data_IF_819558604376
#
_entry.id   IF_819558604376
#
_cell.length_a   1.000
_cell.length_b   1.000
_cell.length_c   1.000
_cell.angle_alpha   90.00
_cell.angle_beta   90.00
_cell.angle_gamma   90.00
#
_symmetry.space_group_name_H-M   'P 1'
#
loop_
_entity.id
_entity.type
_entity.pdbx_description
1 polymer ?
#
# COMPACT_ATOMS: atom_id res chain seq x y z
N UNK A 1 11.73 9.49 -17.11
CA UNK A 1 12.68 8.20 -17.15
C UNK A 1 12.31 7.58 -15.98
N UNK A 2 12.97 6.00 -16.36
CA UNK A 2 13.00 4.94 -15.25
C UNK A 2 13.83 5.52 -14.34
N UNK A 3 13.51 5.50 -12.68
CA UNK A 3 14.12 5.69 -11.59
C UNK A 3 15.64 5.27 -11.45
N UNK A 4 16.68 5.67 -10.66
CA UNK A 4 17.64 4.69 -10.72
C UNK A 4 18.15 4.21 -12.56
N UNK A 5 18.11 4.69 -12.80
CA UNK A 5 18.55 4.24 -14.63
C UNK A 5 19.82 3.79 -15.00
N UNK A 6 20.97 4.49 -14.18
CA UNK A 6 22.12 4.18 -14.30
C UNK A 6 23.02 3.59 -13.52
N UNK A 7 21.87 2.61 -12.45
CA UNK A 7 22.41 1.20 -11.15
C UNK A 7 21.48 0.62 -11.74
N UNK A 8 20.46 0.28 -12.27
CA UNK A 8 19.62 -0.72 -12.45
C UNK A 8 19.23 -1.01 -13.59
N UNK A 9 19.54 -2.08 -14.32
CA UNK A 9 19.50 -2.56 -16.23
C UNK A 9 17.89 -2.65 -16.51
N UNK A 10 16.95 -1.33 -16.21
CA UNK A 10 15.88 -1.87 -16.39
C UNK A 10 15.41 -2.11 -17.70
N UNK A 11 16.12 -2.01 -18.83
CA UNK A 11 15.38 -2.11 -20.36
C UNK A 11 16.58 -3.75 -20.43
N UNK A 12 17.56 -4.55 -19.54
CA UNK A 12 17.40 -5.87 -19.42
C UNK A 12 16.53 -6.28 -18.78
N UNK A 13 15.52 -6.15 -17.64
CA UNK A 13 14.38 -6.48 -17.13
C UNK A 13 13.34 -6.57 -17.75
N UNK A 14 13.11 -5.00 -18.76
CA UNK A 14 11.76 -5.09 -19.80
C UNK A 14 12.00 -5.90 -20.84
N UNK A 15 13.22 -6.24 -21.50
CA UNK A 15 13.21 -6.95 -22.67
C UNK A 15 12.68 -8.61 -22.38
N UNK A 16 12.33 -9.11 -20.68
CA UNK A 16 11.60 -9.92 -20.95
C UNK A 16 10.57 -10.21 -20.89
N UNK A 17 9.74 -8.73 -20.94
CA UNK A 17 8.30 -9.13 -21.25
C UNK A 17 8.27 -8.76 -22.27
N UNK A 18 6.72 -8.66 -23.47
CA UNK A 18 6.20 -8.76 -24.66
C UNK A 18 4.60 -8.30 -24.09
N UNK A 19 4.30 -6.91 -24.73
CA UNK A 19 3.10 -6.39 -24.75
C UNK A 19 2.39 -7.17 -25.58
N UNK A 20 1.27 -7.82 -24.92
CA UNK A 20 0.10 -8.25 -25.98
C UNK A 20 -1.09 -8.19 -25.47
N UNK A 21 -1.93 -7.85 -26.80
CA UNK A 21 -2.88 -7.01 -26.39
C UNK A 21 -4.13 -8.09 -26.47
N UNK A 22 -3.78 -9.44 -26.52
CA UNK A 22 -4.38 -10.14 -26.11
C UNK A 22 -4.22 -11.52 -25.72
N UNK A 23 -4.12 -12.21 -24.54
CA UNK A 23 -4.17 -13.31 -23.91
C UNK A 23 -5.21 -14.20 -23.22
N UNK A 24 -5.21 -15.19 -23.38
CA UNK A 24 -5.95 -16.38 -23.72
C UNK A 24 -5.93 -16.82 -22.14
N UNK A 25 -4.81 -16.64 -21.44
CA UNK A 25 -4.21 -17.05 -19.88
C UNK A 25 -4.69 -16.10 -19.07
N UNK A 26 -5.22 -14.77 -19.39
CA UNK A 26 -5.71 -13.74 -18.63
C UNK A 26 -7.54 -13.26 -19.34
N UNK A 27 -7.88 -14.47 -19.63
CA UNK A 27 -9.50 -14.19 -19.91
C UNK A 27 -9.06 -13.08 -21.52
N UNK A 28 -7.97 -13.09 -22.16
CA UNK A 28 -7.44 -12.05 -23.38
C UNK A 28 -7.62 -11.12 -22.77
N UNK A 29 -7.08 -10.33 -21.45
CA UNK A 29 -7.13 -8.99 -20.98
C UNK A 29 -5.59 -8.79 -22.08
N UNK A 30 -4.96 -7.60 -22.31
CA UNK A 30 -3.94 -6.88 -22.46
C UNK A 30 -3.14 -7.10 -21.06
N UNK A 31 -1.90 -7.25 -21.29
CA UNK A 31 -0.84 -7.09 -20.33
C UNK A 31 0.50 -7.47 -20.86
N UNK A 32 1.46 -6.96 -19.88
CA UNK A 32 3.00 -7.12 -20.18
C UNK A 32 3.55 -8.90 -19.73
N UNK A 33 3.68 -9.76 -20.56
CA UNK A 33 3.81 -11.22 -20.75
C UNK A 33 5.30 -11.43 -20.44
N UNK A 34 5.38 -12.16 -19.18
CA UNK A 34 6.89 -12.26 -19.45
C UNK A 34 7.10 -13.85 -20.59
N UNK A 35 8.54 -13.75 -21.18
CA UNK A 35 9.15 -14.26 -22.27
C UNK A 35 9.71 -15.58 -21.80
N UNK A 36 9.15 -16.83 -21.98
CA UNK A 36 9.55 -18.02 -21.91
C UNK A 36 11.09 -18.37 -23.01
N UNK A 37 12.13 -17.35 -22.32
CA UNK A 37 13.37 -17.31 -23.01
C UNK A 37 14.62 -18.10 -22.56
N UNK A 38 15.39 -19.01 -22.63
CA UNK A 38 16.78 -19.27 -21.75
C UNK A 38 17.17 -18.33 -20.69
N UNK A 39 17.28 -17.31 -21.24
CA UNK A 39 18.12 -16.05 -20.89
C UNK A 39 17.14 -15.61 -19.60
N UNK A 40 15.48 -15.17 -20.05
CA UNK A 40 15.04 -14.84 -19.04
C UNK A 40 14.99 -14.75 -17.26
N UNK A 41 15.35 -16.18 -16.42
CA UNK A 41 15.80 -15.95 -15.60
C UNK A 41 16.71 -15.69 -15.06
N UNK A 42 18.02 -15.32 -15.75
CA UNK A 42 19.17 -14.91 -15.47
C UNK A 42 18.72 -13.34 -15.50
N UNK A 43 18.19 -12.72 -16.48
CA UNK A 43 18.21 -11.15 -16.51
C UNK A 43 17.21 -10.86 -15.31
N UNK A 44 16.28 -11.64 -15.08
CA UNK A 44 15.47 -11.47 -13.42
C UNK A 44 16.69 -11.35 -12.42
N UNK A 45 17.51 -12.34 -12.03
CA UNK A 45 18.22 -13.02 -10.73
C UNK A 45 19.44 -11.44 -10.68
N UNK A 46 19.62 -11.42 -12.11
CA UNK A 46 20.72 -10.21 -12.28
C UNK A 46 19.90 -9.02 -11.96
N UNK A 47 18.73 -8.39 -12.14
CA UNK A 47 17.94 -7.43 -11.85
C UNK A 47 18.10 -7.36 -10.30
N UNK A 48 17.49 -8.40 -10.22
CA UNK A 48 17.06 -8.56 -8.42
C UNK A 48 18.73 -8.55 -7.63
N UNK A 49 19.67 -8.98 -8.23
CA UNK A 49 20.77 -8.98 -7.24
C UNK A 49 21.31 -7.17 -7.59
N UNK A 50 21.48 -6.61 -8.84
CA UNK A 50 21.42 -5.32 -8.51
C UNK A 50 20.23 -3.98 -7.86
N UNK A 51 19.03 -5.11 -7.80
CA UNK A 51 18.20 -4.06 -7.38
C UNK A 51 18.55 -4.04 -5.26
N UNK A 52 18.95 -5.82 -4.95
CA UNK A 52 18.92 -5.52 -3.39
C UNK A 52 20.68 -4.95 -3.03
N UNK A 53 21.68 -5.25 -3.92
CA UNK A 53 23.03 -4.52 -3.87
C UNK A 53 22.70 -3.18 -3.60
N UNK A 54 22.08 -2.59 -4.27
CA UNK A 54 21.93 -0.89 -4.68
C UNK A 54 21.23 -0.43 -3.53
N UNK A 55 20.07 -1.08 -3.25
CA UNK A 55 19.07 -0.51 -2.14
C UNK A 55 20.11 -0.84 -0.25
N UNK A 56 20.69 -2.21 -0.31
CA UNK A 56 21.28 -2.55 0.56
C UNK A 56 22.40 -1.14 1.24
N UNK A 57 23.28 -0.87 -0.03
CA UNK A 57 24.23 0.05 -0.05
C UNK A 57 23.46 1.87 0.29
N UNK A 58 22.46 1.78 -0.38
CA UNK A 58 21.61 3.12 0.21
C UNK A 58 21.46 2.74 1.45
N UNK A 59 20.77 2.00 2.12
CA UNK A 59 20.39 1.92 3.32
C UNK A 59 22.06 1.78 4.45
N UNK A 60 23.07 1.36 3.90
CA UNK A 60 24.14 1.40 4.59
C UNK A 60 24.59 3.26 4.38
N UNK A 61 24.15 3.92 3.35
CA UNK A 61 24.64 5.37 3.12
C UNK A 61 23.52 6.06 4.45
N UNK A 62 22.42 5.78 3.95
CA UNK A 62 21.52 6.72 4.81
C UNK A 62 21.64 6.23 6.16
N UNK A 63 22.08 5.46 7.09
CA UNK A 63 22.22 5.03 8.50
C UNK A 63 23.14 5.72 9.31
N UNK A 64 24.10 6.39 7.92
CA UNK A 64 25.35 7.27 8.53
C UNK A 64 24.71 8.51 8.72
N UNK A 65 23.53 8.81 8.61
CA UNK A 65 22.82 9.62 9.01
C UNK A 65 22.56 9.87 10.60
N UNK A 66 22.53 8.77 11.23
CA UNK A 66 22.02 8.41 12.43
C UNK A 66 22.93 7.82 13.16
N UNK A 67 23.27 8.45 15.05
CA UNK A 67 24.13 7.68 15.65
C UNK A 67 25.00 6.15 15.60
N UNK A 68 25.57 5.92 15.14
CA UNK A 68 26.29 4.63 15.80
C UNK A 68 26.35 3.69 16.88
N UNK A 69 26.17 4.34 17.66
CA UNK A 69 25.77 3.42 19.21
C UNK A 69 24.33 4.93 19.64
N UNK A 70 23.78 4.35 20.43
CA UNK A 70 22.74 4.36 21.16
C UNK A 70 23.33 4.73 22.55
N UNK A 71 23.05 5.76 23.50
CA UNK A 71 22.99 6.02 25.03
C UNK A 71 21.63 4.81 25.29
N UNK A 72 22.08 4.17 26.89
CA UNK A 72 21.33 2.95 27.04
C UNK A 72 20.00 3.86 27.47
N UNK A 73 19.30 3.57 27.43
CA UNK A 73 18.04 4.29 27.15
C UNK A 73 16.88 4.80 28.72
N UNK A 74 16.98 5.84 29.25
CA UNK A 74 16.29 5.98 30.22
C UNK A 74 14.83 5.78 30.38
N UNK A 75 14.14 5.05 31.12
CA UNK A 75 12.82 4.59 30.57
C UNK A 75 11.76 5.82 30.68
N UNK A 76 11.95 6.88 30.51
CA UNK A 76 10.84 8.09 30.77
C UNK A 76 10.24 7.94 29.26
N UNK A 77 9.67 8.98 29.00
CA UNK A 77 9.73 9.49 27.85
C UNK A 77 10.61 9.84 26.40
N UNK A 78 10.06 8.30 25.68
CA UNK A 78 10.78 7.60 24.46
C UNK A 78 10.26 8.77 23.22
N UNK A 79 9.48 9.12 22.97
CA UNK A 79 8.84 10.31 21.84
C UNK A 79 8.24 11.01 22.63
N UNK A 80 9.25 12.24 22.65
CA UNK A 80 9.27 13.61 23.82
C UNK A 80 8.54 14.54 22.72
N UNK A 81 8.72 14.66 21.48
CA UNK A 81 7.82 15.48 20.34
C UNK A 81 7.00 15.13 18.83
N UNK A 82 5.96 15.47 18.99
CA UNK A 82 5.38 15.00 17.44
C UNK A 82 5.21 16.30 17.08
N UNK A 83 5.99 16.35 15.18
CA UNK A 83 5.27 17.09 14.86
C UNK A 83 4.46 17.29 13.78
N UNK A 84 4.28 18.48 13.26
CA UNK A 84 2.77 18.24 12.65
C UNK A 84 2.18 17.48 11.55
N UNK A 85 3.44 16.83 10.92
CA UNK A 85 3.25 16.11 9.61
C UNK A 85 2.67 14.29 10.02
N UNK A 86 3.30 13.82 11.50
CA UNK A 86 3.02 13.28 12.68
C UNK A 86 1.88 12.81 12.83
N UNK A 87 1.05 14.29 13.19
CA UNK A 87 -0.10 14.62 14.01
C UNK A 87 -1.39 14.20 12.76
N UNK A 88 -0.77 14.76 11.28
CA UNK A 88 -1.78 14.54 10.23
C UNK A 88 -1.99 12.76 9.99
N UNK A 89 -0.71 12.59 9.69
CA UNK A 89 -0.74 10.70 9.68
C UNK A 89 -1.55 10.02 10.33
N UNK A 90 -1.46 10.18 11.76
CA UNK A 90 -1.65 9.32 13.92
C UNK A 90 -3.34 10.03 13.46
N UNK A 91 -3.60 10.74 12.88
CA UNK A 91 -5.57 11.03 12.67
C UNK A 91 -5.98 10.43 11.66
N UNK A 92 -4.89 9.91 10.27
CA UNK A 92 -5.82 9.08 9.25
C UNK A 92 -6.25 7.67 9.83
N UNK A 93 -5.42 7.30 10.82
CA UNK A 93 -5.39 5.56 11.07
C UNK A 93 -6.26 5.62 12.82
N UNK A 94 -6.15 6.82 13.46
CA UNK A 94 -6.47 6.69 14.79
C UNK A 94 -8.70 6.22 14.90
N UNK A 95 -8.80 5.27 15.55
CA UNK A 95 -10.02 5.04 15.65
C UNK A 95 -10.78 6.39 15.35
N UNK A 96 -12.08 5.95 14.27
CA UNK A 96 -12.96 7.01 14.38
C UNK A 96 -14.42 6.28 15.24
N UNK A 97 -15.19 7.70 15.29
CA UNK A 97 -16.31 6.96 16.26
C UNK A 97 -17.25 6.59 15.19
N UNK A 98 -18.30 5.68 15.87
CA UNK A 98 -19.36 5.19 14.77
C UNK A 98 -20.48 6.15 14.04
N UNK A 99 -20.06 7.71 14.13
CA UNK A 99 -20.47 8.39 12.93
C UNK A 99 -19.44 8.94 11.58
N UNK A 100 -18.16 8.24 12.13
CA UNK A 100 -17.24 8.49 10.91
C UNK A 100 -16.07 9.86 11.40
N UNK A 101 -16.63 10.66 12.36
CA UNK A 101 -15.80 11.72 13.38
C UNK A 101 -14.69 11.56 13.80
N UNK A 102 -13.59 11.86 13.60
CA UNK A 102 -12.78 11.17 14.41
C UNK A 102 -12.94 11.53 16.08
N UNK A 103 -12.34 11.35 16.98
CA UNK A 103 -12.18 11.42 18.55
C UNK A 103 -12.29 12.83 18.93
N UNK A 104 -13.07 13.54 19.80
CA UNK A 104 -13.01 14.82 20.32
C UNK A 104 -11.73 14.61 20.72
N UNK A 105 -11.24 13.75 21.30
CA UNK A 105 -10.01 13.95 21.98
C UNK A 105 -8.54 14.33 20.91
N UNK A 106 -8.86 14.40 19.78
CA UNK A 106 -7.95 15.07 18.65
C UNK A 106 -7.57 16.44 19.10
N UNK A 107 -8.67 16.62 19.30
CA UNK A 107 -8.66 18.48 19.09
C UNK A 107 -8.09 19.18 20.75
N UNK A 108 -7.80 17.93 21.61
CA UNK A 108 -7.07 18.22 22.41
C UNK A 108 -5.43 17.90 22.45
N UNK A 109 -5.35 17.75 21.20
CA UNK A 109 -3.73 17.46 20.98
C UNK A 109 -3.54 15.69 21.31
N UNK A 110 -2.41 15.75 20.26
CA UNK A 110 -2.08 13.90 20.22
C UNK A 110 -1.35 13.35 21.76
N UNK A 111 -0.95 14.66 21.75
CA UNK A 111 0.49 14.33 23.02
C UNK A 111 -0.77 13.98 24.27
N UNK A 112 -0.69 12.56 25.65
CA UNK A 112 -1.55 12.94 26.53
C UNK A 112 -0.46 13.67 27.91
N UNK A 113 -1.40 14.78 28.28
CA UNK A 113 -0.66 15.30 29.22
C UNK A 113 -0.85 15.24 30.70
N UNK A 114 -1.40 13.55 30.57
CA UNK A 114 -1.94 13.07 32.05
C UNK A 114 -0.52 11.85 32.16
N UNK A 115 0.46 12.42 33.32
CA UNK A 115 1.57 11.47 33.51
C UNK A 115 1.51 10.74 34.89
N UNK A 116 0.38 10.95 35.05
CA UNK A 116 -0.01 9.97 36.95
C UNK A 116 -1.14 9.28 36.28
N UNK A 117 -2.06 9.45 35.53
CA UNK A 117 -3.14 8.61 35.09
C UNK A 117 -2.91 7.41 34.85
N UNK A 118 -3.40 6.19 35.92
CA UNK A 118 -3.47 5.03 35.27
C UNK A 118 -3.76 4.82 33.88
N UNK A 119 -3.40 3.51 33.44
CA UNK A 119 -3.66 2.66 31.81
C UNK A 119 -4.84 2.91 31.14
N UNK A 120 -6.07 3.67 31.93
CA UNK A 120 -7.49 4.32 31.62
C UNK A 120 -7.53 5.45 30.71
N UNK A 121 -6.59 6.43 30.38
CA UNK A 121 -6.56 7.75 29.91
C UNK A 121 -6.89 7.07 28.20
N UNK A 122 -7.93 7.49 28.17
CA UNK A 122 -8.57 7.45 26.52
C UNK A 122 -7.95 8.78 25.42
N UNK A 123 -6.68 8.88 25.74
CA UNK A 123 -6.27 10.08 24.89
C UNK A 123 -5.30 9.45 23.87
N UNK A 124 -5.28 10.18 22.73
CA UNK A 124 -4.78 9.58 21.13
C UNK A 124 -3.29 8.86 21.38
N UNK A 125 -2.34 9.74 22.16
CA UNK A 125 -1.05 8.61 22.78
C UNK A 125 -0.90 8.99 24.18
N UNK A 126 -1.02 8.00 25.03
CA UNK A 126 -1.05 7.69 26.33
C UNK A 126 0.51 8.19 26.62
N UNK A 127 0.48 8.35 27.60
CA UNK A 127 1.98 8.66 28.34
C UNK A 127 2.73 7.03 28.31
N UNK A 128 1.89 6.02 28.75
CA UNK A 128 2.54 4.89 28.53
C UNK A 128 2.86 3.96 27.02
N UNK A 129 1.95 4.45 26.14
CA UNK A 129 2.62 4.41 24.45
C UNK A 129 3.82 5.17 24.16
N UNK A 130 4.09 6.12 24.98
CA UNK A 130 5.27 7.14 24.44
C UNK A 130 6.42 6.45 25.28
N UNK A 131 6.61 5.39 26.01
CA UNK A 131 7.76 4.86 26.72
C UNK A 131 7.98 3.37 26.03
N UNK A 132 9.89 3.48 26.03
CA UNK A 132 10.47 2.21 25.32
C UNK A 132 10.03 1.12 25.08
N UNK A 133 8.82 0.70 27.05
CA UNK A 133 8.66 -0.54 26.86
C UNK A 133 7.31 -0.61 25.66
N UNK A 134 6.32 0.50 25.14
CA UNK A 134 5.29 0.42 24.61
C UNK A 134 6.01 -0.53 23.33
N UNK A 135 7.14 -0.40 22.67
CA UNK A 135 7.64 -0.43 21.64
C UNK A 135 8.68 -1.88 21.53
N UNK A 136 8.75 -2.25 23.09
CA UNK A 136 9.27 -3.71 22.92
C UNK A 136 8.23 -4.83 22.98
N UNK A 137 7.12 -4.23 22.83
CA UNK A 137 6.03 -5.46 23.37
C UNK A 137 5.99 -6.09 22.38
N UNK A 138 5.67 -7.79 22.61
CA UNK A 138 5.81 -8.63 21.53
C UNK A 138 4.79 -9.32 20.55
N UNK A 139 4.96 -9.51 19.38
CA UNK A 139 3.38 -10.16 18.52
C UNK A 139 3.37 -11.75 19.21
N UNK A 140 1.79 -11.86 20.03
CA UNK A 140 1.81 -12.91 19.83
C UNK A 140 0.80 -13.52 18.99
N UNK A 141 1.62 -15.34 18.63
CA UNK A 141 0.34 -15.84 17.72
C UNK A 141 -0.84 -16.26 18.50
N UNK A 142 -2.06 -16.18 17.32
CA UNK A 142 -3.21 -16.00 18.09
C UNK A 142 -4.23 -16.89 16.65
N UNK A 143 -5.62 -17.41 17.06
CA UNK A 143 -5.90 -18.21 16.12
C UNK A 143 -6.99 -17.00 15.80
N UNK A 144 -8.15 -17.62 14.54
CA UNK A 144 -9.10 -16.64 14.04
C UNK A 144 -9.46 -15.74 15.42
N UNK A 145 -9.79 -14.51 14.80
CA UNK A 145 -10.86 -13.37 15.71
C UNK A 145 -10.21 -13.09 16.88
N UNK A 146 -9.21 -13.83 17.51
CA UNK A 146 -8.32 -13.31 18.79
C UNK A 146 -7.26 -12.20 18.61
N UNK A 147 -6.98 -11.89 17.50
CA UNK A 147 -5.90 -10.80 17.30
C UNK A 147 -5.61 -9.81 18.11
N UNK A 148 -7.26 -8.67 18.25
CA UNK A 148 -7.27 -7.61 18.54
C UNK A 148 -6.95 -7.97 20.05
N UNK A 149 -8.06 -8.83 20.55
CA UNK A 149 -7.81 -9.05 22.06
C UNK A 149 -6.37 -9.70 23.02
N UNK A 150 -5.62 -10.41 21.89
CA UNK A 150 -4.13 -10.58 22.37
C UNK A 150 -3.11 -9.46 22.16
N UNK A 151 -3.19 -8.60 20.76
CA UNK A 151 -2.29 -7.51 20.42
C UNK A 151 -2.48 -6.44 20.22
N UNK A 152 -3.93 -5.80 20.69
CA UNK A 152 -4.33 -4.55 20.25
C UNK A 152 -3.60 -3.86 20.87
N UNK A 153 -2.75 -3.83 21.78
CA UNK A 153 -1.90 -2.62 22.35
C UNK A 153 -0.49 -2.41 21.71
N UNK A 154 0.21 -3.60 21.39
CA UNK A 154 1.29 -4.12 20.58
C UNK A 154 1.18 -3.48 19.29
N UNK A 155 -0.06 -3.88 18.31
CA UNK A 155 -0.33 -3.55 17.10
C UNK A 155 -0.72 -1.83 17.41
N UNK A 156 -1.06 -1.46 18.32
CA UNK A 156 -1.29 0.11 17.98
C UNK A 156 -0.01 0.74 17.84
N UNK A 157 1.64 0.02 18.82
CA UNK A 157 3.01 0.84 18.49
C UNK A 157 3.44 0.63 17.43
N UNK A 158 3.04 -0.47 17.08
CA UNK A 158 3.35 -1.09 15.51
C UNK A 158 3.09 0.64 14.52
N UNK A 159 1.72 0.51 14.93
CA UNK A 159 0.92 1.40 13.41
C UNK A 159 1.91 2.89 13.87
N UNK A 160 2.60 3.12 15.12
CA UNK A 160 3.22 4.32 15.74
C UNK A 160 4.46 4.28 14.47
N UNK A 161 5.34 2.89 14.77
CA UNK A 161 6.37 2.62 14.27
C UNK A 161 6.54 2.59 12.91
N UNK A 162 5.45 2.35 11.59
CA UNK A 162 5.07 2.46 10.60
C UNK A 162 4.76 3.54 10.09
N UNK A 163 4.33 4.80 11.06
CA UNK A 163 4.39 6.02 10.66
C UNK A 163 5.45 6.75 11.01
N UNK A 164 6.32 6.20 11.70
CA UNK A 164 7.84 6.89 11.51
C UNK A 164 8.42 6.24 10.53
N UNK A 165 8.58 5.24 9.74
CA UNK A 165 9.21 4.65 9.12
C UNK A 165 8.60 5.45 7.23
N UNK A 166 7.18 5.77 7.25
CA UNK A 166 6.48 6.24 6.82
C UNK A 166 7.31 7.63 5.95
N UNK A 167 7.07 8.06 7.33
CA UNK A 167 7.92 9.70 7.41
C UNK A 167 9.62 9.86 7.45
N UNK A 168 10.40 8.68 7.80
CA UNK A 168 11.54 8.60 7.62
C UNK A 168 12.28 9.37 8.71
N UNK A 169 11.68 9.19 9.85
CA UNK A 169 11.68 9.81 11.61
C UNK A 169 12.25 8.45 11.61
N UNK A 170 13.44 8.29 11.36
CA UNK A 170 14.23 6.83 11.43
C UNK A 170 15.14 6.80 12.96
N UNK A 171 15.23 7.80 13.81
CA UNK A 171 16.17 8.12 14.77
C UNK A 171 15.67 7.48 16.00
N UNK A 172 14.11 7.23 16.08
CA UNK A 172 13.34 6.72 17.43
C UNK A 172 13.30 5.28 16.98
N UNK A 173 13.05 5.05 15.63
CA UNK A 173 13.05 3.41 15.93
C UNK A 173 14.32 2.13 16.14
N UNK A 174 15.98 3.56 15.43
CA UNK A 174 16.92 2.59 15.62
C UNK A 174 17.26 2.46 17.15
N UNK A 175 17.01 3.77 17.82
CA UNK A 175 17.10 3.60 19.28
C UNK A 175 16.38 2.07 19.88
N UNK A 176 15.12 2.18 19.24
CA UNK A 176 14.08 1.09 19.85
C UNK A 176 15.11 -0.27 19.64
N UNK A 177 15.58 -0.44 18.40
CA UNK A 177 16.30 -1.60 17.93
C UNK A 177 17.58 -1.90 18.76
N UNK A 178 18.15 -0.94 19.22
CA UNK A 178 19.64 -0.59 19.95
C UNK A 178 19.16 -1.32 21.51
N UNK A 179 17.83 -1.39 21.98
CA UNK A 179 17.66 -1.61 23.03
C UNK A 179 18.04 -3.54 23.21
N UNK A 180 18.22 -3.74 24.48
CA UNK A 180 18.37 -4.95 24.66
C UNK A 180 16.91 -6.19 24.34
N UNK A 181 16.01 -5.29 24.15
CA UNK A 181 14.57 -6.52 24.17
C UNK A 181 13.78 -5.62 22.78
N UNK A 182 14.21 -5.79 21.75
CA UNK A 182 13.51 -5.25 20.68
C UNK A 182 12.68 -6.77 20.35
N UNK A 183 11.37 -6.19 19.82
CA UNK A 183 10.50 -7.52 19.19
C UNK A 183 9.97 -7.05 17.69
N UNK A 184 10.42 -5.90 17.46
CA UNK A 184 10.00 -5.61 15.32
C UNK A 184 10.45 -6.64 14.74
N UNK A 185 11.79 -7.49 14.64
CA UNK A 185 11.43 -8.63 14.16
C UNK A 185 10.60 -9.70 13.72
N UNK A 186 9.90 -9.89 14.83
CA UNK A 186 8.55 -10.14 15.00
C UNK A 186 7.17 -10.30 14.30
N UNK A 187 6.91 -8.74 14.47
CA UNK A 187 6.28 -7.69 13.85
C UNK A 187 6.37 -8.06 12.11
N UNK A 188 7.52 -8.38 11.46
CA UNK A 188 7.25 -8.29 9.96
C UNK A 188 6.89 -8.61 9.19
N UNK A 189 6.16 -10.18 9.57
CA UNK A 189 5.15 -10.46 8.79
C UNK A 189 3.59 -10.67 10.04
N UNK A 190 3.29 -9.96 9.75
CA UNK A 190 1.68 -10.34 11.24
C UNK A 190 0.58 -10.50 10.49
N UNK A 191 -0.72 -10.21 11.12
CA UNK A 191 -1.86 -10.67 10.53
C UNK A 191 -3.06 -11.23 11.26
N UNK A 192 -4.42 -10.92 11.28
CA UNK A 192 -5.52 -11.28 12.09
C UNK A 192 -5.45 -12.50 12.59
N UNK A 193 -4.84 -13.31 11.41
CA UNK A 193 -4.93 -14.99 11.77
C UNK A 193 -4.16 -15.78 10.20
N UNK A 194 -3.92 -16.83 10.34
CA UNK A 194 -3.34 -17.58 9.19
C UNK A 194 -4.54 -17.49 8.10
N UNK A 195 -5.86 -17.17 8.61
CA UNK A 195 -6.89 -17.39 7.69
C UNK A 195 -7.39 -16.40 7.07
N UNK A 196 -6.88 -15.49 7.26
CA UNK A 196 -6.80 -13.84 6.65
C UNK A 196 -5.68 -13.31 5.95
N UNK A 197 -4.69 -14.40 6.08
CA UNK A 197 -3.28 -13.47 5.21
C UNK A 197 -2.50 -12.65 6.23
N UNK A 198 -1.43 -12.41 6.81
CA UNK A 198 -0.47 -11.64 7.12
C UNK A 198 0.00 -9.84 6.33
N UNK A 199 -1.21 -9.36 6.39
CA UNK A 199 -0.67 -8.08 6.11
C UNK A 199 -0.99 -6.50 7.18
N UNK A 200 -0.68 -7.20 8.14
CA UNK A 200 -0.53 -6.23 9.13
C UNK A 200 0.52 -6.02 9.70
N UNK A 201 1.86 -6.74 9.28
CA UNK A 201 2.90 -6.73 9.52
C UNK A 201 4.22 -5.24 9.05
N UNK A 202 5.11 -4.85 9.31
CA UNK A 202 5.79 -3.45 8.72
C UNK A 202 6.00 -4.01 7.60
N UNK A 203 6.10 -5.40 7.01
CA UNK A 203 6.86 -5.60 5.73
C UNK A 203 6.41 -5.38 4.59
N UNK A 204 4.52 -4.46 5.17
CA UNK A 204 3.44 -4.16 3.84
C UNK A 204 4.26 -2.84 3.37
N UNK A 205 5.04 -2.34 4.25
CA UNK A 205 5.52 -0.75 3.79
C UNK A 205 6.19 -0.89 2.67
N UNK A 206 7.35 -2.02 2.64
CA UNK A 206 8.07 -2.38 1.42
C UNK A 206 7.62 -3.30 0.22
N UNK A 207 6.33 -4.28 0.88
CA UNK A 207 5.74 -5.16 0.12
C UNK A 207 4.89 -4.04 -1.14
N UNK A 208 4.28 -2.81 -0.74
CA UNK A 208 3.47 -1.87 -1.54
C UNK A 208 4.86 -0.60 -2.51
N UNK A 209 5.90 -0.25 -1.84
CA UNK A 209 7.25 0.69 -2.35
C UNK A 209 6.79 -0.41 -3.20
N UNK A 210 8.19 -1.60 -3.16
CA UNK A 210 8.59 -2.68 -4.27
C UNK A 210 7.66 -2.60 -5.29
N UNK A 211 6.32 -3.17 -5.19
CA UNK A 211 5.53 -3.00 -5.98
C UNK A 211 5.08 -2.30 -7.26
N UNK A 212 4.78 -0.81 -6.53
CA UNK A 212 4.31 0.63 -7.51
C UNK A 212 6.02 0.81 -7.81
N UNK A 213 6.99 0.62 -7.38
CA UNK A 213 8.16 1.00 -7.97
C UNK A 213 8.32 0.44 -9.21
N UNK A 214 8.60 -1.20 -8.88
CA UNK A 214 9.16 -2.08 -10.13
C UNK A 214 7.36 -1.76 -11.05
N UNK A 215 6.15 -1.51 -10.63
CA UNK A 215 5.07 -1.74 -11.67
C UNK A 215 5.50 -0.13 -12.69
N UNK A 216 5.77 0.80 -12.02
CA UNK A 216 5.99 1.58 -12.97
C UNK A 216 6.82 1.90 -13.57
N UNK A 217 7.98 1.61 -12.99
CA UNK A 217 9.40 1.93 -13.89
C UNK A 217 9.36 0.56 -14.60
N UNK A 218 8.59 -0.42 -14.72
CA UNK A 218 8.81 -1.24 -16.13
C UNK A 218 7.71 -0.64 -16.96
N UNK A 219 6.51 -0.51 -16.95
CA UNK A 219 5.76 0.07 -17.78
C UNK A 219 6.05 1.19 -18.11
N UNK A 220 7.05 2.01 -17.78
CA UNK A 220 7.70 3.26 -18.77
C UNK A 220 8.77 2.44 -19.36
N UNK A 221 9.54 1.38 -19.41
CA UNK A 221 10.04 1.15 -20.30
C UNK A 221 9.37 0.74 -21.58
N UNK A 222 7.75 0.63 -22.21
CA UNK A 222 6.97 0.21 -22.84
C UNK A 222 6.85 1.59 -23.72
N UNK A 223 6.82 2.55 -24.58
CA UNK A 223 6.42 4.21 -24.94
C UNK A 223 5.69 3.67 -25.58
N UNK A 224 5.34 2.70 -26.16
CA UNK A 224 4.17 2.65 -27.13
C UNK A 224 2.67 2.31 -25.96
N UNK A 225 2.94 2.56 -24.49
CA UNK A 225 1.43 2.13 -23.79
C UNK A 225 1.16 3.73 -22.86
N UNK A 226 2.04 4.41 -23.72
CA UNK A 226 1.86 5.86 -22.72
C UNK A 226 2.28 7.36 -23.36
N UNK A 227 2.71 7.02 -24.61
CA UNK A 227 2.95 8.08 -25.82
C UNK A 227 2.71 7.36 -27.36
N UNK A 228 2.25 8.14 -27.80
CA UNK A 228 2.00 8.19 -29.26
C UNK A 228 3.03 7.69 -30.46
N UNK A 229 3.08 7.98 -31.77
CA UNK A 229 4.22 8.14 -32.45
C UNK A 229 4.79 9.92 -32.39
N UNK A 230 3.89 10.82 -32.91
CA UNK A 230 4.01 12.01 -32.43
C UNK A 230 4.47 12.71 -31.31
N UNK A 231 4.57 11.94 -30.20
CA UNK A 231 4.60 11.85 -28.77
C UNK A 231 4.06 12.91 -28.12
N UNK A 232 2.75 12.45 -28.23
CA UNK A 232 1.66 12.86 -26.99
C UNK A 232 1.43 12.08 -26.30
N UNK A 233 1.00 12.29 -25.25
CA UNK A 233 0.76 11.22 -24.18
C UNK A 233 -0.86 10.63 -24.43
N UNK A 234 -0.64 9.16 -24.31
CA UNK A 234 -1.82 8.19 -24.39
C UNK A 234 -1.67 7.58 -23.04
N UNK A 235 -3.17 6.82 -22.79
CA UNK A 235 -3.00 6.54 -21.35
C UNK A 235 -3.59 4.94 -21.34
N UNK A 236 -2.99 3.96 -22.48
CA UNK A 236 -4.05 2.61 -22.85
C UNK A 236 -2.93 1.85 -21.57
N UNK A 237 -1.97 2.19 -21.50
CA UNK A 237 -1.10 1.43 -20.08
C UNK A 237 -1.71 1.61 -18.43
N UNK A 238 -3.19 1.94 -18.27
CA UNK A 238 -3.75 1.99 -17.53
C UNK A 238 -5.12 0.44 -17.67
N UNK A 239 -5.39 0.70 -18.57
CA UNK A 239 -6.55 -0.83 -18.92
C UNK A 239 -5.24 -1.66 -19.03
N UNK A 240 -4.21 -2.04 -18.82
CA UNK A 240 -3.21 -3.43 -18.31
C UNK A 240 -3.59 -3.91 -17.13
N UNK A 241 -3.65 -5.27 -17.10
CA UNK A 241 -4.27 -5.90 -16.38
C UNK A 241 -2.77 -5.82 -14.47
N UNK A 242 -1.74 -6.06 -14.89
CA UNK A 242 -0.53 -5.51 -14.30
C UNK A 242 -0.85 -4.36 -13.68
N UNK A 243 -1.42 -2.63 -14.27
CA UNK A 243 -1.31 -1.93 -13.89
C UNK A 243 -2.20 -1.70 -12.65
N UNK A 244 -3.25 -2.25 -13.17
CA UNK A 244 -4.98 -2.40 -12.27
C UNK A 244 -4.79 -2.65 -11.28
N UNK A 245 -4.20 -4.26 -10.91
CA UNK A 245 -3.73 -5.84 -10.00
C UNK A 245 -2.92 -4.70 -9.19
N UNK A 246 -1.61 -3.92 -9.88
CA UNK A 246 -0.69 -2.79 -8.32
C UNK A 246 -1.15 -1.84 -8.32
N UNK A 247 -2.74 -0.77 -8.71
CA UNK A 247 -2.62 -0.10 -8.09
C UNK A 247 -4.12 -1.02 -6.65
N UNK A 248 -5.07 -1.81 -7.52
CA UNK A 248 -5.64 -2.22 -6.22
C UNK A 248 -4.59 -2.88 -4.95
N UNK A 249 -3.86 -3.57 -5.32
CA UNK A 249 -2.91 -4.31 -3.95
C UNK A 249 -2.38 -3.13 -2.91
N UNK A 250 -1.72 -1.87 -4.01
CA UNK A 250 -1.43 -1.24 -2.87
C UNK A 250 -2.05 -0.13 -2.12
N UNK A 251 -3.76 -0.13 -2.75
CA UNK A 251 -4.30 1.23 -2.08
C UNK A 251 -5.78 0.11 -1.30
N UNK A 252 -5.57 -0.79 -0.81
CA UNK A 252 -6.63 -1.44 -0.29
C UNK A 252 -7.37 -1.20 1.32
N UNK A 253 -8.23 -1.17 1.64
CA UNK A 253 -8.49 -0.35 3.36
C UNK A 253 -8.64 -1.06 4.14
N UNK A 254 -7.90 -1.85 4.49
CA UNK A 254 -7.64 -3.29 5.30
C UNK A 254 -6.54 -3.71 5.67
N UNK A 255 -6.02 -4.51 6.33
CA UNK A 255 -4.39 -4.55 6.56
C UNK A 255 -4.03 -3.49 7.20
N UNK A 256 -2.83 -3.48 6.88
CA UNK A 256 -2.04 -2.47 6.77
C UNK A 256 -2.17 -0.72 6.08
N UNK A 257 -3.31 -0.21 6.92
CA UNK A 257 -3.83 1.26 6.12
C UNK A 257 -2.28 2.16 6.59
N UNK A 258 -1.01 2.39 6.80
CA UNK A 258 -0.46 3.29 6.64
C UNK A 258 0.54 2.83 5.47
N UNK A 259 0.31 1.95 5.15
CA UNK A 259 1.52 1.33 3.82
C UNK A 259 0.67 1.70 2.94
N UNK A 260 -0.48 2.01 2.63
CA UNK A 260 -0.88 2.53 0.95
C UNK A 260 -1.09 3.93 1.18
N UNK A 261 -0.69 4.68 2.30
CA UNK A 261 -0.87 6.36 1.67
C UNK A 261 -0.32 7.07 1.02
N UNK A 262 1.00 6.68 0.74
CA UNK A 262 1.74 7.42 -0.47
C UNK A 262 1.20 6.67 -1.82
N UNK A 263 0.20 5.56 -2.09
CA UNK A 263 -0.53 5.35 -3.13
C UNK A 263 -1.48 5.83 -3.55
N UNK A 264 -2.32 5.87 -2.22
CA UNK A 264 -3.75 6.27 -2.24
C UNK A 264 -3.55 8.06 -2.51
N UNK A 265 -2.27 8.89 -2.19
CA UNK A 265 -2.43 9.98 -2.24
C UNK A 265 -1.66 10.50 -3.44
N UNK A 266 -1.16 9.69 -4.02
CA UNK A 266 -0.88 9.79 -5.37
C UNK A 266 -2.28 9.66 -6.37
N UNK A 267 -2.92 8.64 -6.51
CA UNK A 267 -3.35 8.28 -7.19
C UNK A 267 -4.71 8.24 -7.16
N UNK A 268 -5.33 9.34 -5.76
CA UNK A 268 -6.81 9.82 -5.35
C UNK A 268 -7.27 8.93 -5.28
N UNK A 269 -7.07 7.40 -4.47
CA UNK A 269 -7.73 6.33 -3.94
C UNK A 269 -8.25 7.20 -2.92
N UNK A 270 -10.11 6.93 -2.28
CA UNK A 270 -10.29 7.46 -1.38
C UNK A 270 -10.52 5.86 -0.42
N UNK A 271 -10.32 6.21 0.84
CA UNK A 271 -10.38 5.10 1.99
C UNK A 271 -11.54 3.97 1.71
N UNK A 272 -11.72 2.88 2.08
CA UNK A 272 -13.07 1.88 1.24
C UNK A 272 -13.12 2.02 -0.29
N UNK A 273 -12.11 2.28 -0.78
CA UNK A 273 -12.50 2.11 -2.64
C UNK A 273 -12.34 0.25 -2.47
N UNK A 274 -11.55 -0.33 -2.21
CA UNK A 274 -10.98 -1.50 -2.88
C UNK A 274 -10.73 -1.94 -1.05
N UNK A 275 -11.85 -3.22 -1.08
CA UNK A 275 -12.13 -3.85 -0.14
C UNK A 275 -11.04 -5.71 -0.57
N UNK A 276 -10.98 -6.40 0.51
CA UNK A 276 -10.16 -8.22 0.83
C UNK A 276 -10.75 -9.01 -0.02
N UNK A 277 -12.53 -8.67 0.13
CA UNK A 277 -13.22 -9.22 -0.28
C UNK A 277 -13.95 -8.48 -1.57
N UNK A 278 -13.43 -8.60 -2.85
CA UNK A 278 -13.78 -7.81 -3.43
C UNK A 278 -15.24 -8.40 -4.18
N UNK A 279 -16.19 -7.36 -4.05
CA UNK A 279 -17.60 -7.29 -4.77
C UNK A 279 -18.06 -6.38 -5.76
N UNK A 280 -18.44 -6.44 -6.97
CA UNK A 280 -19.05 -5.52 -7.53
C UNK A 280 -20.06 -4.62 -7.24
N UNK A 281 -20.14 -3.66 -7.10
CA UNK A 281 -20.99 -2.35 -6.79
C UNK A 281 -22.43 -2.40 -7.57
N UNK A 282 -22.45 -2.93 -8.99
CA UNK A 282 -23.96 -3.58 -9.35
C UNK A 282 -23.24 -4.72 -9.86
N UNK A 283 -23.95 -5.26 -8.83
CA UNK A 283 -23.98 -7.04 -9.16
C UNK A 283 -24.75 -7.46 -10.87
N UNK A 284 -25.69 -6.78 -11.02
CA UNK A 284 -26.45 -6.52 -12.55
C UNK A 284 -25.91 -5.96 -13.63
N UNK A 285 -24.96 -5.43 -13.27
CA UNK A 285 -23.97 -5.13 -14.78
C UNK A 285 -22.86 -6.34 -14.91
N UNK A 286 -22.59 -7.08 -14.06
CA UNK A 286 -21.35 -8.04 -13.24
C UNK A 286 -21.74 -9.14 -13.23
N UNK A 287 -22.79 -9.57 -13.65
CA UNK A 287 -23.22 -11.06 -13.82
C UNK A 287 -22.58 -12.04 -14.17
N UNK A 288 -21.88 -12.01 -15.15
CA UNK A 288 -20.49 -12.83 -16.19
C UNK A 288 -19.64 -12.90 -15.38
N UNK A 289 -19.03 -12.07 -14.15
CA UNK A 289 -17.76 -12.20 -13.51
C UNK A 289 -17.98 -12.79 -11.99
N UNK A 290 -19.45 -12.65 -12.05
CA UNK A 290 -19.96 -13.43 -10.35
C UNK A 290 -20.36 -14.63 -10.18
N UNK A 291 -20.28 -15.55 -9.24
CA UNK A 291 -20.70 -16.94 -9.38
C UNK A 291 -21.32 -16.88 -7.96
N UNK A 292 -22.20 -18.05 -7.61
CA UNK A 292 -22.63 -18.43 -6.50
C UNK A 292 -21.21 -19.24 -5.37
N UNK A 293 -21.29 -18.79 -4.09
CA UNK A 293 -20.80 -19.32 -3.26
C UNK A 293 -21.61 -20.35 -2.68
N UNK A 294 -20.65 -21.40 -3.28
CA UNK A 294 -21.87 -23.07 -2.65
C UNK A 294 -21.70 -23.68 -1.36
N UNK A 295 -20.21 -22.40 -1.01
CA UNK A 295 -20.30 -23.06 0.82
C UNK A 295 -21.24 -21.93 1.67
N UNK A 296 -20.97 -20.76 1.33
CA UNK A 296 -22.08 -20.01 1.90
C UNK A 296 -23.32 -20.36 1.84
N UNK A 297 -24.05 -20.83 0.81
CA UNK A 297 -25.01 -21.40 0.41
C UNK A 297 -25.47 -22.45 0.82
N UNK A 298 -24.26 -23.65 1.54
CA UNK A 298 -24.47 -24.61 2.14
C UNK A 298 -24.61 -24.33 3.49
N UNK A 299 -24.06 -23.48 3.61
CA UNK A 299 -23.75 -23.11 5.41
C UNK A 299 -25.20 -22.42 6.19
N UNK A 300 -25.48 -21.36 4.98
CA UNK A 300 -27.08 -21.34 5.23
C UNK A 300 -28.05 -22.11 5.48
N UNK A 301 -28.13 -23.12 3.93
CA UNK A 301 -29.19 -24.20 4.19
C UNK A 301 -28.79 -25.27 5.57
N UNK A 302 -27.89 -25.36 6.43
CA UNK A 302 -27.69 -26.10 7.32
C UNK A 302 -28.36 -24.89 8.26
N UNK A 303 -28.04 -24.10 8.64
CA UNK A 303 -28.71 -23.30 9.74
C UNK A 303 -29.66 -22.93 9.73
N UNK A 304 -30.82 -22.68 8.70
CA UNK A 304 -32.03 -22.24 7.93
C UNK A 304 -32.36 -23.57 7.03
N UNK A 305 -33.03 -24.97 7.20
CA UNK A 305 -33.31 -25.73 6.11
C UNK A 305 -34.52 -25.34 4.47
N UNK A 306 -35.04 -23.96 5.29
CA UNK A 306 -36.52 -23.41 4.76
C UNK A 306 -35.59 -22.43 3.70
N UNK A 307 -34.23 -21.92 3.91
CA UNK A 307 -33.90 -21.07 3.01
C UNK A 307 -33.48 -21.04 1.63
N UNK A 308 -34.42 -20.62 0.74
CA UNK A 308 -33.79 -20.30 -0.43
C UNK A 308 -33.41 -19.05 -1.28
N UNK A 309 -32.43 -19.67 -1.83
CA UNK A 309 -31.67 -17.98 -2.71
C UNK A 309 -32.87 -17.96 -3.78
N UNK A 310 -33.11 -16.23 -3.35
CA UNK A 310 -34.17 -15.35 -4.24
C UNK A 310 -33.56 -15.26 -5.54
N UNK A 311 -34.05 -15.09 -6.71
CA UNK A 311 -33.45 -14.65 -8.07
C UNK A 311 -33.38 -13.97 -8.34
N UNK A 312 -33.40 -12.44 -7.21
CA UNK A 312 -32.94 -10.90 -7.28
C UNK A 312 -31.82 -10.91 -6.40
N UNK A 313 -30.51 -10.25 -6.88
CA UNK A 313 -29.45 -10.13 -6.13
C UNK A 313 -29.57 -9.55 -4.45
N UNK A 314 -30.73 -10.30 -3.64
CA UNK A 314 -30.75 -9.55 -2.42
C UNK A 314 -29.94 -9.79 -1.03
N UNK A 315 -29.38 -10.73 -1.17
CA UNK A 315 -28.02 -11.46 -0.20
C UNK A 315 -26.69 -11.42 -1.44
N UNK A 316 -25.95 -10.19 -1.01
CA UNK A 316 -24.77 -10.18 -2.01
C UNK A 316 -23.47 -11.38 -1.76
N UNK A 317 -23.92 -11.65 -0.25
CA UNK A 317 -22.98 -12.35 0.51
C UNK A 317 -23.28 -14.00 -0.01
N UNK A 318 -23.62 -13.85 -0.72
CA UNK A 318 -24.18 -15.69 -1.49
C UNK A 318 -23.71 -15.48 -2.48
N UNK A 319 -23.10 -14.59 -3.24
CA UNK A 319 -21.99 -14.65 -4.24
C UNK A 319 -20.86 -13.79 -4.39
N UNK A 320 -19.41 -14.81 -5.51
CA UNK A 320 -18.32 -14.38 -5.05
C UNK A 320 -18.16 -13.72 -6.47
N UNK A 321 -16.38 -13.66 -7.28
CA UNK A 321 -16.30 -13.02 -7.89
C UNK A 321 -15.92 -14.60 -8.98
N UNK A 322 -15.99 -14.81 -9.51
CA UNK A 322 -15.07 -15.78 -10.48
C UNK A 322 -13.64 -15.61 -10.90
N UNK A 323 -13.52 -14.37 -11.11
CA UNK A 323 -12.06 -13.52 -10.98
C UNK A 323 -12.24 -12.06 -11.19
N UNK A 324 -11.08 -11.62 -10.27
CA UNK A 324 -11.42 -10.28 -10.95
C UNK A 324 -11.08 -9.69 -12.12
N UNK A 325 -11.48 -8.92 -12.96
CA UNK A 325 -11.61 -8.31 -14.34
C UNK A 325 -10.50 -7.35 -14.63
N UNK A 326 -9.23 -7.57 -14.05
CA UNK A 326 -8.60 -7.14 -14.75
C UNK A 326 -8.11 -6.78 -15.83
N UNK A 327 -7.55 -5.70 -16.71
CA UNK A 327 -7.48 -5.63 -17.73
C UNK A 327 -8.65 -5.47 -18.81
N UNK A 328 -9.81 -6.42 -18.55
CA UNK A 328 -10.80 -6.59 -19.12
C UNK A 328 -12.04 -5.55 -19.16
N UNK A 329 -11.26 -4.64 -18.37
CA UNK A 329 -12.53 -3.37 -18.07
C UNK A 329 -11.58 -1.86 -18.17
N UNK A 330 -12.39 -0.85 -18.64
CA UNK A 330 -11.41 0.72 -18.73
C UNK A 330 -11.05 0.89 -17.14
N UNK A 331 -9.69 1.67 -16.89
CA UNK A 331 -9.54 2.25 -15.66
C UNK A 331 -10.89 2.66 -15.05
N UNK A 332 -11.50 3.45 -15.81
CA UNK A 332 -12.54 4.15 -14.95
C UNK A 332 -13.44 3.49 -14.41
N UNK A 333 -14.26 1.78 -15.50
CA UNK A 333 -14.89 0.90 -14.91
C UNK A 333 -14.02 0.24 -13.65
N UNK A 334 -12.86 0.13 -13.43
CA UNK A 334 -11.71 -0.73 -12.27
C UNK A 334 -12.36 0.06 -11.42
N UNK A 335 -12.11 1.45 -11.08
CA UNK A 335 -12.30 2.83 -9.96
C UNK A 335 -13.27 2.31 -9.74
N UNK A 336 -14.58 2.17 -10.58
CA UNK A 336 -16.13 2.10 -9.89
C UNK A 336 -16.50 0.54 -10.18
N UNK A 337 -15.45 -0.25 -9.75
CA UNK A 337 -16.07 -1.72 -10.04
C UNK A 337 -16.62 -2.00 -8.50
N UNK A 338 -15.61 -1.32 -7.54
CA UNK A 338 -15.92 -2.28 -6.05
C UNK A 338 -17.38 -0.92 -5.59
N UNK A 339 -16.74 0.01 -5.80
CA UNK A 339 -17.75 1.41 -5.31
C UNK A 339 -17.82 2.60 -6.01
N UNK A 340 -18.73 3.47 -6.19
CA UNK A 340 -18.81 4.50 -7.00
C UNK A 340 -17.89 5.59 -6.45
N UNK A 341 -16.90 5.81 -7.12
CA UNK A 341 -15.74 7.03 -7.33
C UNK A 341 -16.43 8.63 -7.18
N UNK A 342 -16.05 9.10 -6.39
CA UNK A 342 -16.22 10.70 -6.51
C UNK A 342 -15.03 11.10 -7.01
N UNK A 343 -14.85 12.75 -7.97
CA UNK A 343 -14.18 13.15 -8.01
C UNK A 343 -12.94 13.32 -7.01
N UNK A 344 -11.54 13.36 -6.88
CA UNK A 344 -10.87 14.13 -6.09
C UNK A 344 -10.07 15.10 -6.64
N UNK A 345 -9.78 16.06 -6.13
CA UNK A 345 -9.56 17.36 -6.25
C UNK A 345 -7.87 17.61 -6.26
N UNK A 346 -7.42 18.23 -6.87
CA UNK A 346 -5.81 18.49 -6.67
C UNK A 346 -5.99 19.69 -6.14
N UNK A 347 -4.98 20.51 -5.49
CA UNK A 347 -4.42 21.57 -4.63
C UNK A 347 -5.02 22.93 -6.09
N UNK A 348 -4.87 22.72 -7.27
CA UNK A 348 -4.55 23.35 -7.99
C UNK A 348 -6.18 23.41 -8.72
N UNK A 349 -7.04 22.88 -8.18
CA UNK A 349 -8.49 22.71 -8.19
C UNK A 349 -9.15 23.50 -7.64
N UNK A 350 -8.78 23.02 -6.48
CA UNK A 350 -9.22 24.01 -5.34
C UNK A 350 -9.11 25.64 -5.19
N UNK A 351 -8.06 26.01 -5.21
CA UNK A 351 -7.42 27.43 -6.14
C UNK A 351 -8.46 28.18 -6.98
N UNK A 352 -8.25 27.23 -8.35
CA UNK A 352 -9.40 27.20 -9.47
C UNK A 352 -11.05 27.74 -8.92
N UNK A 353 -11.19 26.69 -8.60
CA UNK A 353 -12.39 27.22 -7.71
C UNK A 353 -13.04 28.10 -6.67
N UNK A 354 -12.24 28.30 -6.03
CA UNK A 354 -12.35 29.32 -4.80
C UNK A 354 -11.77 31.10 -5.97
N UNK A 355 -11.26 31.08 -6.90
CA UNK A 355 -10.79 32.16 -8.08
C UNK A 355 -12.77 32.09 -8.90
N UNK A 356 -12.79 30.67 -9.37
CA UNK A 356 -14.58 30.82 -9.61
C UNK A 356 -15.32 31.65 -9.31
N UNK A 357 -15.69 31.24 -7.72
CA UNK A 357 -16.28 31.68 -6.56
C UNK A 357 -16.67 33.25 -6.66
N UNK A 358 -14.99 33.50 -6.46
CA UNK A 358 -14.85 35.14 -6.40
C UNK A 358 -15.18 35.74 -7.75
N UNK A 359 -14.63 35.30 -8.94
CA UNK A 359 -15.70 35.85 -10.16
C UNK A 359 -16.71 35.71 -10.40
N UNK A 360 -17.91 35.23 -9.32
CA UNK A 360 -19.07 34.82 -9.15
C UNK A 360 -19.76 36.31 -8.00
N UNK A 361 -18.82 37.25 -7.44
CA UNK A 361 -18.81 38.16 -6.30
C UNK A 361 -19.04 37.41 -4.99
N UNK A 362 -18.64 36.51 -4.82
CA UNK A 362 -18.62 35.66 -3.45
C UNK A 362 -17.33 36.56 -2.72
N UNK A 363 -17.89 36.92 -1.43
CA UNK A 363 -15.97 37.43 -0.33
C UNK A 363 -15.48 35.84 -0.13
N UNK A 364 -14.36 36.11 -0.35
CA UNK A 364 -12.91 35.13 0.22
C UNK A 364 -13.74 34.36 1.38
N UNK A 365 -14.00 34.53 2.52
CA UNK A 365 -14.35 34.13 3.57
C UNK A 365 -15.86 33.15 3.39
N UNK A 366 -16.57 33.57 2.22
CA UNK A 366 -18.06 32.85 1.76
C UNK A 366 -17.83 31.66 0.62
N UNK A 367 -16.56 31.60 -0.24
CA UNK A 367 -16.23 31.31 -0.98
C UNK A 367 -15.32 29.95 -0.54
N UNK A 368 -14.58 30.14 0.81
CA UNK A 368 -14.03 29.30 1.40
C UNK A 368 -15.19 28.18 2.69
N UNK A 369 -15.85 29.08 2.96
CA UNK A 369 -16.74 28.30 3.77
C UNK A 369 -17.38 27.14 2.76
N UNK A 370 -17.64 27.50 1.68
CA UNK A 370 -18.22 26.67 0.68
C UNK A 370 -17.42 25.66 0.39
N UNK A 371 -16.50 25.85 -0.07
CA UNK A 371 -15.40 25.04 -0.35
C UNK A 371 -15.01 23.55 0.77
N UNK A 372 -14.60 24.12 2.30
CA UNK A 372 -15.11 23.39 3.76
C UNK A 372 -15.91 23.13 3.35
N UNK A 373 -17.27 23.27 3.28
CA UNK A 373 -18.99 22.47 3.53
C UNK A 373 -18.62 21.55 2.78
N UNK A 374 -18.61 21.82 1.45
CA UNK A 374 -18.37 20.48 -0.09
C UNK A 374 -17.58 19.70 0.54
N UNK A 375 -16.68 19.95 1.14
CA UNK A 375 -15.47 19.11 1.47
C UNK A 375 -14.37 18.19 0.89
N UNK A 376 -14.44 19.66 -0.47
CA UNK A 376 -13.65 19.98 -1.63
C UNK A 376 -11.75 20.37 -1.43
N UNK A 377 -11.34 19.21 -0.50
CA UNK A 377 -10.41 19.27 -0.06
C UNK A 377 -9.45 18.47 -1.18
N UNK A 378 -8.01 18.94 -0.86
CA UNK A 378 -7.16 17.77 -2.26
C UNK A 378 -7.39 16.28 -1.99
N UNK A 379 -7.31 15.53 -2.61
CA UNK A 379 -7.59 14.08 -2.29
C UNK A 379 -6.22 13.52 -3.22
N UNK A 380 -5.41 14.05 -4.25
CA UNK A 380 -4.96 13.95 -5.03
C UNK A 380 -3.67 14.80 -4.93
N UNK A 381 -2.51 13.54 -5.25
CA UNK A 381 -1.07 14.85 -5.74
C UNK A 381 -0.64 14.78 -6.87
N UNK A 382 -1.44 14.15 -7.98
CA UNK A 382 -1.11 14.02 -9.33
C UNK A 382 -2.03 15.51 -9.79
N UNK A 383 -0.89 16.48 -10.85
CA UNK A 383 -1.85 16.52 -11.12
C UNK A 383 -3.19 16.74 -12.29
N UNK A 384 -2.59 16.07 -13.39
CA UNK A 384 -3.68 15.18 -14.55
C UNK A 384 -3.77 14.25 -13.68
N UNK A 385 -5.74 14.00 -13.39
CA UNK A 385 -5.98 12.68 -12.83
C UNK A 385 -5.81 11.61 -13.33
N UNK A 386 -5.04 10.51 -12.18
CA UNK A 386 -4.95 8.49 -12.89
C UNK A 386 -3.95 8.73 -13.93
N UNK A 387 -3.11 9.51 -14.34
CA UNK A 387 -2.37 9.55 -15.23
C UNK A 387 -0.61 9.74 -15.02
N UNK A 388 -0.11 9.35 -14.27
CA UNK A 388 0.90 9.14 -13.73
C UNK A 388 2.16 9.65 -14.87
N UNK A 389 2.03 9.02 -16.17
CA UNK A 389 3.03 9.04 -17.00
C UNK A 389 2.93 10.26 -18.02
N UNK A 390 1.85 11.15 -17.66
CA UNK A 390 1.54 12.21 -18.57
C UNK A 390 2.63 13.63 -18.11
N UNK A 391 2.96 13.89 -19.29
CA UNK A 391 4.33 15.23 -18.68
C UNK A 391 4.18 16.03 -18.03
N UNK A 392 2.95 16.92 -17.66
CA UNK A 392 2.22 17.35 -16.40
C UNK A 392 2.31 17.10 -15.16
N UNK A 393 2.67 15.31 -15.25
CA UNK A 393 2.78 14.67 -13.99
C UNK A 393 3.81 14.53 -13.38
N UNK A 394 5.18 14.24 -14.59
CA UNK A 394 6.39 13.75 -14.21
C UNK A 394 7.21 14.30 -12.73
N UNK A 395 7.15 15.47 -12.58
CA UNK A 395 7.91 16.12 -10.86
C UNK A 395 7.05 15.35 -9.99
N UNK A 396 6.02 14.98 -10.18
CA UNK A 396 4.93 14.30 -8.79
C UNK A 396 5.51 12.74 -9.30
N UNK A 397 5.34 12.09 -10.14
CA UNK A 397 5.98 10.77 -10.46
C UNK A 397 7.66 10.45 -10.21
N UNK A 398 8.31 11.83 -10.29
CA UNK A 398 9.70 11.29 -10.25
C UNK A 398 9.89 11.55 -8.62
N UNK A 399 9.10 12.09 -8.00
CA UNK A 399 8.85 12.57 -6.53
C UNK A 399 8.87 10.87 -5.60
N UNK A 400 7.66 10.84 -6.38
CA UNK A 400 6.90 9.33 -5.57
C UNK A 400 7.87 8.45 -6.01
N UNK A 401 8.21 8.19 -7.26
CA UNK A 401 9.65 6.53 -7.13
C UNK A 401 10.43 6.93 -6.06
N UNK A 402 10.94 8.38 -5.78
CA UNK A 402 12.01 8.14 -4.68
C UNK A 402 11.55 7.86 -3.78
N UNK A 403 10.51 8.65 -3.14
CA UNK A 403 9.55 8.01 -1.90
C UNK A 403 9.16 6.75 -1.52
N UNK A 404 9.16 6.16 -2.77
CA UNK A 404 8.97 4.63 -2.64
C UNK A 404 10.13 3.55 -2.86
N UNK A 405 11.50 4.31 -3.22
CA UNK A 405 12.76 3.96 -3.20
C UNK A 405 13.45 4.15 -1.25
N UNK A 406 13.04 5.19 -1.41
CA UNK A 406 13.58 5.65 0.38
C UNK A 406 12.59 4.60 1.54
N UNK A 407 11.75 4.22 1.29
CA UNK A 407 10.39 3.38 1.64
C UNK A 407 11.45 1.63 1.89
N UNK A 408 11.88 1.33 0.87
CA UNK A 408 12.51 0.10 0.53
C UNK A 408 13.85 0.51 1.61
N UNK A 409 14.58 1.74 0.91
CA UNK A 409 15.73 1.92 2.03
C UNK A 409 16.04 1.41 3.72
N UNK A 410 14.64 2.25 4.11
CA UNK A 410 14.50 2.45 5.39
C UNK A 410 14.22 0.75 5.83
N UNK A 411 13.36 0.48 5.26
CA UNK A 411 12.77 -1.12 5.65
C UNK A 411 14.15 -2.07 5.55
N UNK A 412 15.01 -1.90 4.59
CA UNK A 412 16.24 -2.39 4.44
C UNK A 412 17.83 -1.74 5.48
N UNK A 413 17.45 -0.47 6.46
CA UNK A 413 18.00 0.02 6.97
C UNK A 413 17.87 -0.95 8.48
N UNK A 414 16.15 -0.63 9.11
CA UNK A 414 15.54 -1.12 9.78
C UNK A 414 15.42 -2.94 10.11
N UNK A 415 15.69 -3.67 8.83
CA UNK A 415 16.28 -4.96 8.71
C UNK A 415 17.42 -5.13 9.49
N UNK A 416 18.48 -4.77 8.78
CA UNK A 416 20.21 -4.54 9.20
C UNK A 416 20.53 -4.64 10.88
N UNK A 417 19.23 -3.91 11.59
CA UNK A 417 19.71 -3.73 13.01
C UNK A 417 18.88 -4.64 13.32
N UNK A 418 17.72 -5.43 13.03
CA UNK A 418 17.35 -6.37 13.70
C UNK A 418 17.81 -8.00 13.14
N UNK A 419 18.68 -7.63 12.41
CA UNK A 419 19.43 -8.78 11.51
C UNK A 419 20.31 -9.81 12.81
N UNK A 420 19.69 -11.00 12.89
CA UNK A 420 20.49 -11.77 14.02
C UNK A 420 20.55 -13.29 12.86
N UNK A 421 20.85 -14.24 14.01
CA UNK A 421 22.02 -15.84 13.15
C UNK A 421 20.22 -16.36 12.75
N UNK A 422 19.13 -16.02 13.11
CA UNK A 422 17.98 -16.59 12.72
C UNK A 422 17.50 -16.06 11.43
N UNK A 423 17.47 -14.77 11.12
CA UNK A 423 16.99 -13.61 10.41
C UNK A 423 17.99 -13.47 9.41
N UNK A 424 17.30 -13.72 8.23
CA UNK A 424 17.80 -12.94 6.60
C UNK A 424 17.07 -11.93 6.19
N UNK A 425 17.30 -10.40 6.45
CA UNK A 425 16.45 -9.79 6.09
C UNK A 425 16.63 -9.52 4.50
N UNK A 426 17.83 -9.65 3.98
CA UNK A 426 17.91 -9.72 2.73
C UNK A 426 16.80 -11.00 1.32
N UNK A 427 17.07 -12.04 2.23
CA UNK A 427 15.95 -13.00 1.72
C UNK A 427 15.04 -12.88 2.01
N UNK A 428 14.45 -12.02 2.78
CA UNK A 428 12.95 -11.66 3.14
C UNK A 428 12.60 -10.51 2.36
N UNK A 429 13.33 -9.55 1.66
CA UNK A 429 13.22 -8.85 0.89
C UNK A 429 13.43 -9.19 -0.76
N UNK A 430 14.31 -10.06 -0.98
CA UNK A 430 13.84 -11.09 -2.35
C UNK A 430 12.86 -11.82 -2.44
N UNK A 431 12.15 -12.29 -1.43
CA UNK A 431 10.90 -13.07 -1.66
C UNK A 431 9.45 -11.38 -1.74
N UNK A 432 9.88 -10.61 -1.13
CA UNK A 432 9.11 -9.74 -1.49
C UNK A 432 9.16 -9.13 -2.70
N UNK A 433 9.90 -9.01 -3.67
CA UNK A 433 10.35 -8.93 -5.16
C UNK A 433 9.78 -9.92 -5.86
N UNK A 434 10.26 -11.60 -5.38
CA UNK A 434 9.69 -12.51 -6.02
C UNK A 434 7.70 -12.32 -5.74
N UNK A 435 7.26 -12.66 -5.09
CA UNK A 435 6.21 -12.38 -4.73
C UNK A 435 5.31 -10.67 -5.94
N UNK A 436 5.87 -9.98 -5.74
CA UNK A 436 5.14 -8.38 -6.69
C UNK A 436 5.86 -9.30 -8.27
N UNK A 437 6.58 -9.58 -9.08
CA UNK A 437 7.03 -9.96 -10.22
C UNK A 437 5.70 -10.81 -10.27
N UNK A 438 5.30 -12.51 -9.11
CA UNK A 438 4.87 -13.24 -9.78
C UNK A 438 3.10 -13.01 -9.62
N UNK A 439 2.81 -11.70 -8.49
CA UNK A 439 1.50 -11.74 -8.73
C UNK A 439 0.98 -10.70 -9.90
N UNK A 440 1.94 -9.11 -9.66
CA UNK A 440 1.77 -8.16 -10.70
C UNK A 440 1.54 -8.58 -12.04
N UNK A 441 2.53 -9.47 -12.47
CA UNK A 441 2.92 -9.37 -13.84
C UNK A 441 2.81 -11.31 -14.07
N UNK A 442 2.18 -11.61 -13.44
CA UNK A 442 1.42 -13.29 -13.72
C UNK A 442 1.08 -13.73 -14.91
N UNK A 443 0.74 -14.85 -15.12
CA UNK A 443 0.60 -15.29 -16.40
C UNK A 443 0.11 -16.90 -16.25
N UNK A 444 -1.07 -17.35 -16.21
CA UNK A 444 -1.83 -18.34 -15.58
C UNK A 444 -1.32 -19.72 -16.83
N UNK A 445 -0.59 -18.97 -18.21
CA UNK A 445 0.36 -20.20 -19.30
C UNK A 445 0.91 -21.17 -18.15
N UNK A 446 0.98 -22.42 -18.62
CA UNK A 446 1.77 -23.26 -18.38
C UNK A 446 3.34 -23.03 -18.74
N UNK A 447 4.24 -23.24 -17.63
CA UNK A 447 5.71 -22.82 -17.51
C UNK A 447 5.97 -21.20 -16.83
N UNK A 448 4.81 -20.58 -17.28
CA UNK A 448 5.18 -19.02 -16.76
C UNK A 448 5.03 -18.85 -15.81
N UNK A 449 4.11 -19.10 -14.85
CA UNK A 449 4.35 -19.69 -13.40
C UNK A 449 5.98 -19.91 -12.80
N UNK A 450 6.18 -21.32 -13.30
CA UNK A 450 7.16 -21.69 -12.72
C UNK A 450 8.69 -21.07 -12.59
N UNK A 451 8.43 -19.69 -13.87
CA UNK A 451 9.28 -18.69 -14.19
C UNK A 451 9.73 -17.99 -13.15
N UNK A 452 8.66 -17.85 -12.11
CA UNK A 452 8.67 -16.61 -10.82
C UNK A 452 9.03 -17.25 -9.99
N UNK A 453 9.00 -18.26 -9.48
CA UNK A 453 9.27 -19.06 -8.39
C UNK A 453 10.91 -19.34 -7.79
N UNK A 454 11.47 -19.93 -9.00
CA UNK A 454 13.08 -20.52 -8.44
C UNK A 454 14.37 -19.84 -9.76
N UNK A 455 14.33 -19.01 -9.98
CA UNK A 455 14.44 -17.94 -11.30
C UNK A 455 16.20 -17.31 -10.57
N UNK A 456 16.18 -17.58 -9.55
CA UNK A 456 17.92 -17.64 -8.30
C UNK A 456 18.50 -18.63 -8.17
N UNK A 457 17.50 -19.89 -8.10
CA UNK A 457 18.19 -20.88 -7.69
C UNK A 457 17.53 -21.62 -6.39
N UNK A 458 17.48 -22.63 -6.05
CA UNK A 458 17.09 -23.27 -4.70
C UNK A 458 17.86 -22.09 -3.52
N UNK A 459 16.78 -21.77 -2.58
CA UNK A 459 17.34 -21.20 -1.45
C UNK A 459 16.42 -22.33 -0.16
#
# INVERSE_FOLDING_TARGET
MTHQAERLPWQALASIFDLKTTNPCQHDAPNLHPRDEPETRQKLSQFLDAFIKNASSDAKQERKKYPEKYDPLDAGIFLKSMTGEEDDEVRRWYPKNDGGSISSKFDQGLQCPHINDSDKCECVLPHKERQLAAFQRDYYPNECYHFYADNAESYRNLEFVKTLILLGEMDPVLQVCSSGECHLTRWWEAGPCYCEGLNLGWNMICDYAITMYLTLNIHYCFPEIWQDDDGSPIDDYRDLASYQMAVRHCTPSSGCQIATYPHRDLFGIQDKLFDIFPMPFDMSWWEEFIKIDDYYVSRRREIDPNWDMDSEFIEPSAYKLKFYPYGLITYDEFLNFEKPVSYQPHSNDVAHVRWMLGQKGLPTELADSIISKAEYIPGRSLPVDGRPFHPGNKAELDRYLEECWQLIVRCFMLGRELENEDVDFEERIRRLFKVCVREVFRCDCKGSVELFYDFDGPF
#
